data_IF_780385175193
#
_entry.id   IF_780385175193
#
_cell.length_a   1.000
_cell.length_b   1.000
_cell.length_c   1.000
_cell.angle_alpha   90.00
_cell.angle_beta   90.00
_cell.angle_gamma   90.00
#
_symmetry.space_group_name_H-M   'P 1'
#
loop_
_entity.id
_entity.type
_entity.pdbx_description
1 polymer ?
#
# COMPACT_ATOMS: atom_id res chain seq x y z
N UNK A 1 11.39 28.91 23.14
CA UNK A 1 11.59 28.42 21.57
C UNK A 1 11.86 26.84 21.41
N UNK A 2 10.56 25.96 21.69
CA UNK A 2 10.77 24.50 21.19
C UNK A 2 10.42 24.34 19.67
N UNK A 3 9.28 25.28 19.62
CA UNK A 3 8.86 24.85 17.99
C UNK A 3 8.99 25.62 16.80
N UNK A 4 9.88 26.42 16.97
CA UNK A 4 11.01 26.78 15.50
C UNK A 4 12.07 25.69 15.15
N UNK A 5 12.84 25.01 16.44
CA UNK A 5 13.76 24.02 16.16
C UNK A 5 13.40 22.64 15.58
N UNK A 6 11.65 22.43 15.90
CA UNK A 6 11.32 21.16 15.76
C UNK A 6 10.97 21.26 14.10
N UNK A 7 10.08 22.40 13.75
CA UNK A 7 9.97 23.02 12.33
C UNK A 7 11.69 22.44 11.62
N UNK A 8 12.40 23.07 11.61
CA UNK A 8 13.41 23.38 11.18
C UNK A 8 14.18 21.87 10.69
N UNK A 9 14.00 21.12 11.91
CA UNK A 9 14.65 19.36 11.94
C UNK A 9 13.13 18.50 10.93
N UNK A 10 12.08 18.92 10.73
CA UNK A 10 11.19 18.21 10.00
C UNK A 10 11.68 18.08 8.62
N UNK A 11 12.07 19.21 7.71
CA UNK A 11 12.84 18.47 6.22
C UNK A 11 14.14 17.27 6.15
N UNK A 12 14.90 17.32 7.26
CA UNK A 12 16.04 16.02 7.73
C UNK A 12 15.15 15.12 7.90
N UNK A 13 14.41 15.32 8.48
CA UNK A 13 13.76 14.05 9.27
C UNK A 13 12.81 13.25 8.34
N UNK A 14 12.42 13.71 7.23
CA UNK A 14 11.76 13.07 6.35
C UNK A 14 12.14 12.86 5.67
N UNK A 15 13.39 13.18 4.83
CA UNK A 15 14.84 12.66 3.98
C UNK A 15 15.11 11.53 4.91
N UNK A 16 15.60 11.08 5.88
CA UNK A 16 15.98 10.19 6.49
C UNK A 16 15.13 9.01 6.30
N UNK A 17 13.72 9.37 6.58
CA UNK A 17 12.66 8.52 6.57
C UNK A 17 12.71 7.64 5.69
N UNK A 18 12.50 8.78 4.39
CA UNK A 18 12.26 8.51 2.43
C UNK A 18 13.87 7.78 2.62
N UNK A 19 14.94 7.38 2.79
CA UNK A 19 15.96 6.79 2.45
C UNK A 19 16.18 5.52 3.29
N UNK A 20 14.91 4.80 3.64
CA UNK A 20 14.71 3.67 4.34
C UNK A 20 13.40 2.94 3.71
N UNK A 21 13.10 3.65 2.60
CA UNK A 21 12.09 3.59 1.41
C UNK A 21 12.64 2.55 0.08
N UNK A 22 12.69 1.47 0.45
CA UNK A 22 13.61 0.67 -0.35
C UNK A 22 13.22 0.05 -1.87
N UNK A 23 11.32 0.03 -1.29
CA UNK A 23 10.62 -0.49 -2.51
C UNK A 23 10.39 0.21 -3.51
N UNK A 24 9.66 -0.33 -4.87
CA UNK A 24 9.05 0.99 -5.60
C UNK A 24 7.32 0.48 -5.09
N UNK A 25 6.71 0.78 -5.53
CA UNK A 25 5.07 0.63 -5.71
C UNK A 25 4.16 1.51 -6.33
N UNK A 26 3.64 1.11 -6.90
CA UNK A 26 2.43 1.66 -8.08
C UNK A 26 0.76 1.12 -7.54
N UNK A 27 0.17 2.38 -7.94
CA UNK A 27 -1.53 2.51 -7.00
C UNK A 27 -2.08 2.79 -8.03
N UNK A 28 -3.27 1.88 -8.06
CA UNK A 28 -4.25 2.34 -9.24
C UNK A 28 -5.47 2.32 -8.51
N UNK A 29 -6.55 2.79 -9.10
CA UNK A 29 -7.95 3.20 -8.94
C UNK A 29 -8.48 1.57 -9.16
N UNK A 30 -9.51 1.34 -8.17
CA UNK A 30 -10.14 -0.22 -8.04
C UNK A 30 -10.25 -0.23 -9.48
N UNK A 31 -9.98 -1.66 -9.95
CA UNK A 31 -10.15 -2.31 -11.21
C UNK A 31 -11.92 -2.54 -11.24
N UNK A 32 -11.93 -2.51 -12.54
CA UNK A 32 -13.52 -3.05 -12.77
C UNK A 32 -13.55 -4.09 -13.82
N UNK A 33 -14.72 -4.86 -13.52
CA UNK A 33 -14.93 -5.92 -14.18
C UNK A 33 -15.42 -5.57 -15.34
N UNK A 34 -14.72 -6.17 -16.80
CA UNK A 34 -14.98 -5.48 -18.22
C UNK A 34 -15.28 -7.04 -19.17
N UNK A 35 -16.43 -6.89 -19.57
CA UNK A 35 -16.57 -8.16 -20.32
C UNK A 35 -15.65 -8.27 -21.72
N UNK A 36 -14.67 -9.11 -21.85
CA UNK A 36 -13.98 -9.30 -22.73
C UNK A 36 -14.44 -10.28 -24.08
N UNK A 37 -14.67 -9.64 -25.23
CA UNK A 37 -15.89 -10.02 -26.14
C UNK A 37 -14.90 -11.25 -27.13
N UNK A 38 -13.30 -11.51 -26.85
CA UNK A 38 -12.84 -12.48 -26.78
C UNK A 38 -12.97 -13.81 -26.03
N UNK A 39 -12.64 -13.56 -25.29
CA UNK A 39 -12.57 -14.54 -24.23
C UNK A 39 -13.89 -15.39 -23.75
N UNK A 40 -15.06 -14.02 -23.78
CA UNK A 40 -16.27 -14.08 -23.69
C UNK A 40 -16.42 -14.65 -22.09
N UNK A 41 -15.44 -14.01 -21.42
CA UNK A 41 -15.63 -14.07 -19.74
C UNK A 41 -15.60 -12.68 -19.25
N UNK A 42 -15.37 -12.16 -18.32
CA UNK A 42 -15.49 -11.27 -17.36
C UNK A 42 -14.04 -10.82 -16.97
N UNK A 43 -13.08 -9.83 -17.06
CA UNK A 43 -11.97 -9.50 -17.07
C UNK A 43 -11.74 -8.73 -15.88
N UNK A 44 -11.15 -8.76 -15.05
CA UNK A 44 -10.57 -7.72 -13.84
C UNK A 44 -9.73 -7.58 -15.15
N UNK A 45 -10.39 -5.30 -14.90
CA UNK A 45 -8.92 -4.62 -15.53
C UNK A 45 -8.61 -3.58 -14.66
N UNK A 46 -7.28 -3.04 -14.29
CA UNK A 46 -7.37 -2.05 -13.03
C UNK A 46 -7.38 -0.72 -14.01
N UNK A 47 -8.00 -0.39 -12.95
CA UNK A 47 -8.52 1.30 -12.88
C UNK A 47 -6.88 2.18 -13.36
N UNK A 48 -6.95 3.24 -13.59
CA UNK A 48 -6.12 4.52 -14.42
C UNK A 48 -4.71 4.41 -12.69
N UNK A 49 -3.46 4.36 -13.11
CA UNK A 49 -2.44 4.78 -12.49
C UNK A 49 -2.92 6.02 -11.58
N UNK A 50 -2.95 5.80 -10.37
CA UNK A 50 -3.15 7.23 -9.21
C UNK A 50 -1.59 8.16 -8.60
N UNK A 51 -0.84 6.78 -8.28
CA UNK A 51 0.76 6.72 -7.77
C UNK A 51 1.58 5.90 -8.76
N UNK A 52 2.99 6.63 -8.51
CA UNK A 52 4.49 5.42 -8.42
C UNK A 52 5.40 5.88 -7.59
N UNK A 53 5.99 5.11 -6.87
CA UNK A 53 7.06 5.79 -6.47
C UNK A 53 7.91 4.99 -5.23
N UNK A 54 8.92 5.49 -4.35
CA UNK A 54 9.19 4.73 -3.47
C UNK A 54 8.08 4.30 -2.19
N UNK A 55 8.11 3.37 -1.70
CA UNK A 55 7.54 2.74 -0.46
C UNK A 55 8.49 2.21 0.39
N UNK A 56 7.89 1.37 1.75
CA UNK A 56 8.45 1.00 2.34
C UNK A 56 7.22 0.13 2.70
N UNK A 57 7.93 -1.52 2.79
CA UNK A 57 6.82 -2.56 2.88
C UNK A 57 7.10 -3.16 4.52
N UNK A 58 6.09 -3.51 5.28
CA UNK A 58 6.29 -4.71 6.24
C UNK A 58 5.33 -5.23 7.07
N UNK A 59 5.51 -6.75 6.66
CA UNK A 59 4.26 -7.90 7.02
C UNK A 59 3.97 -7.49 8.74
N UNK A 60 2.51 -7.71 8.69
CA UNK A 60 2.19 -7.24 9.98
C UNK A 60 2.24 -8.59 10.38
N UNK A 61 2.11 -8.84 11.40
CA UNK A 61 2.15 -10.08 11.92
C UNK A 61 -0.11 -10.30 12.08
N UNK A 62 -0.01 -11.58 11.63
CA UNK A 62 -1.49 -11.65 11.58
C UNK A 62 -1.73 -11.99 12.68
N UNK A 63 -3.05 -10.95 13.21
CA UNK A 63 -3.96 -11.56 14.59
C UNK A 63 -4.78 -12.84 13.52
N UNK A 64 -4.62 -13.33 14.37
CA UNK A 64 -5.05 -14.78 14.18
C UNK A 64 -7.17 -14.77 14.07
N UNK A 65 -7.46 -15.64 12.66
CA UNK A 65 -8.66 -16.18 12.92
C UNK A 65 -9.55 -15.05 12.86
N UNK A 66 -9.86 -14.29 11.55
CA UNK A 66 -11.64 -14.09 11.36
C UNK A 66 -12.31 -15.07 10.50
N UNK A 67 -13.00 -16.08 11.27
CA UNK A 67 -13.72 -17.51 11.07
C UNK A 67 -15.43 -16.96 10.81
N UNK A 68 -14.87 -17.17 9.44
CA UNK A 68 -16.16 -16.62 8.52
C UNK A 68 -16.50 -17.94 7.78
N UNK A 69 -17.56 -18.64 8.28
CA UNK A 69 -18.11 -19.54 7.66
C UNK A 69 -17.52 -21.04 7.30
N UNK A 70 -16.60 -21.66 8.32
CA UNK A 70 -15.52 -23.29 7.75
C UNK A 70 -14.76 -22.89 6.31
N UNK A 71 -14.37 -21.85 6.63
CA UNK A 71 -12.96 -21.88 5.79
C UNK A 71 -11.93 -20.58 6.40
N UNK A 72 -10.87 -21.27 6.65
CA UNK A 72 -9.76 -19.91 7.18
C UNK A 72 -8.82 -19.59 5.92
N UNK A 73 -9.82 -18.34 5.51
CA UNK A 73 -8.89 -17.60 5.32
C UNK A 73 -7.67 -16.49 5.75
N UNK A 74 -6.58 -17.02 5.29
CA UNK A 74 -5.49 -16.18 5.91
C UNK A 74 -5.18 -15.34 5.29
N UNK A 75 -5.94 -13.93 5.29
CA UNK A 75 -5.43 -13.00 4.79
C UNK A 75 -3.99 -12.52 5.09
N UNK A 76 -3.22 -12.06 4.30
CA UNK A 76 -1.64 -11.83 5.08
C UNK A 76 -1.85 -10.07 4.78
N UNK A 77 -1.49 -9.54 5.61
CA UNK A 77 -1.84 -7.90 6.19
C UNK A 77 -0.04 -7.14 5.93
N UNK A 78 -0.43 -6.08 5.48
CA UNK A 78 0.89 -5.86 4.77
C UNK A 78 1.08 -3.92 5.32
N UNK A 79 1.66 -3.68 6.28
CA UNK A 79 1.94 -2.21 6.51
C UNK A 79 2.76 -1.23 5.27
N UNK A 80 2.19 -0.61 4.48
CA UNK A 80 3.24 -0.06 3.50
C UNK A 80 3.03 1.36 3.96
N UNK A 81 3.99 1.83 3.68
CA UNK A 81 4.45 3.05 4.42
C UNK A 81 4.96 4.06 2.96
N UNK A 82 4.34 5.41 2.45
CA UNK A 82 4.47 6.44 1.19
C UNK A 82 5.07 7.45 2.15
N UNK A 83 5.77 8.45 1.22
CA UNK A 83 5.70 9.25 1.52
C UNK A 83 4.59 10.37 2.00
N UNK A 84 4.76 11.39 2.79
CA UNK A 84 3.76 11.89 3.57
C UNK A 84 3.03 13.05 2.43
N UNK A 85 3.45 13.53 1.38
CA UNK A 85 3.39 14.45 0.54
C UNK A 85 2.47 13.40 -0.56
N UNK A 86 2.07 11.90 -0.37
CA UNK A 86 1.30 11.72 -1.02
C UNK A 86 -0.10 11.31 -0.78
N UNK A 87 -1.10 12.79 -0.83
CA UNK A 87 -2.27 12.63 -0.64
C UNK A 87 -3.77 12.16 -1.58
N UNK A 88 -3.38 10.90 -2.70
CA UNK A 88 -4.29 11.02 -3.69
C UNK A 88 -4.63 9.12 -3.04
N UNK A 89 -4.75 8.96 -2.09
CA UNK A 89 -4.70 7.43 -1.99
C UNK A 89 -5.62 7.20 -1.17
N UNK A 90 -6.60 5.78 -1.47
CA UNK A 90 -8.10 6.06 -0.80
C UNK A 90 -7.82 4.26 -0.35
N UNK A 91 -8.44 3.76 0.40
CA UNK A 91 -9.34 2.65 0.59
C UNK A 91 -10.06 2.52 -0.44
N UNK A 92 -9.72 0.75 -1.00
CA UNK A 92 -10.42 0.21 -2.19
C UNK A 92 -9.15 0.34 -3.31
N UNK A 93 -8.16 1.25 -3.43
CA UNK A 93 -7.26 1.37 -4.61
C UNK A 93 -6.37 -0.16 -4.37
N UNK A 94 -5.81 -0.72 -5.83
CA UNK A 94 -4.86 -1.04 -5.66
C UNK A 94 -3.39 -1.18 -5.73
N UNK A 95 -2.34 -1.68 -5.07
CA UNK A 95 -1.24 -1.18 -4.45
C UNK A 95 -0.49 -2.54 -5.33
N UNK A 96 0.44 -2.13 -5.94
CA UNK A 96 1.23 -3.16 -6.59
C UNK A 96 2.54 -3.16 -6.13
N UNK A 97 3.28 -4.07 -6.24
CA UNK A 97 4.58 -3.79 -5.86
C UNK A 97 5.74 -4.40 -7.06
N UNK A 98 6.40 -2.99 -7.52
CA UNK A 98 6.95 -3.21 -8.36
C UNK A 98 8.85 -3.24 -8.22
N UNK A 99 9.23 -3.03 -7.20
CA UNK A 99 10.14 -3.62 -6.76
C UNK A 99 10.29 -3.85 -5.69
N UNK A 100 10.97 -4.80 -4.85
CA UNK A 100 11.38 -5.18 -3.36
C UNK A 100 12.88 -5.93 -3.01
N UNK A 101 13.16 -5.80 -2.34
CA UNK A 101 14.47 -6.85 -1.66
C UNK A 101 13.67 -8.38 -1.86
N UNK A 102 12.62 -8.98 -1.13
CA UNK A 102 11.95 -9.94 -1.11
C UNK A 102 11.38 -10.03 -2.29
N UNK A 103 12.28 -10.99 -3.20
CA UNK A 103 11.40 -11.32 -4.60
C UNK A 103 9.77 -12.05 -4.86
N UNK A 104 9.75 -12.34 -3.58
CA UNK A 104 8.44 -13.02 -3.40
C UNK A 104 7.28 -11.77 -3.46
N UNK A 105 7.87 -10.44 -3.23
CA UNK A 105 6.37 -9.63 -2.94
C UNK A 105 6.67 -8.87 -4.37
N UNK A 106 7.02 -8.70 -5.31
CA UNK A 106 7.53 -8.68 -6.67
C UNK A 106 6.23 -8.51 -7.69
N UNK A 107 5.65 -7.81 -8.15
CA UNK A 107 4.02 -8.36 -9.10
C UNK A 107 2.69 -8.90 -8.03
N UNK A 108 2.96 -8.44 -7.08
CA UNK A 108 2.56 -8.51 -6.03
C UNK A 108 1.23 -7.71 -6.05
N UNK A 109 0.24 -7.94 -5.83
CA UNK A 109 -1.25 -6.47 -5.54
C UNK A 109 -1.84 -7.08 -4.72
N UNK A 110 -1.99 -5.34 -3.86
CA UNK A 110 -2.85 -5.60 -2.71
C UNK A 110 -3.69 -4.80 -2.93
N UNK A 111 -4.82 -4.84 -1.81
CA UNK A 111 -5.76 -3.88 -1.73
C UNK A 111 -5.46 -3.06 -0.19
N UNK A 112 -5.57 -1.80 -0.65
CA UNK A 112 -5.48 -1.01 0.38
C UNK A 112 -6.79 -1.02 1.32
N UNK A 113 -6.64 -1.49 2.79
CA UNK A 113 -7.92 -1.50 3.38
C UNK A 113 -8.43 0.03 4.86
N UNK A 114 -6.99 0.06 4.64
CA UNK A 114 -6.71 1.66 5.35
C UNK A 114 -5.95 2.47 5.51
N UNK A 115 -6.08 3.84 5.72
CA UNK A 115 -5.42 5.15 5.31
C UNK A 115 -4.87 5.66 6.52
N UNK A 116 -4.26 5.35 6.92
CA UNK A 116 -3.77 6.38 8.32
C UNK A 116 -2.85 7.29 8.16
N UNK A 117 -3.32 8.50 8.19
CA UNK A 117 -2.32 9.70 8.39
C UNK A 117 -1.54 9.42 10.06
N UNK A 118 -0.15 9.40 10.11
CA UNK A 118 0.66 9.03 11.09
C UNK A 118 0.44 10.73 11.77
N UNK A 119 -0.39 10.38 13.00
CA UNK A 119 -0.32 11.74 13.82
C UNK A 119 0.90 12.25 14.40
N UNK A 120 2.24 11.77 14.23
CA UNK A 120 3.69 12.14 15.10
C UNK A 120 4.41 11.16 13.49
N UNK A 121 4.10 10.63 12.60
CA UNK A 121 5.19 10.02 11.56
C UNK A 121 5.57 11.08 10.06
N UNK A 122 6.61 11.26 9.64
CA UNK A 122 6.90 11.67 8.48
C UNK A 122 6.34 11.27 7.21
N UNK A 123 5.86 9.82 7.59
CA UNK A 123 5.15 8.92 6.53
C UNK A 123 4.04 8.30 6.49
N UNK A 124 2.98 8.80 5.28
CA UNK A 124 1.45 7.99 5.37
C UNK A 124 1.79 6.42 5.75
N UNK A 125 1.12 6.15 6.28
CA UNK A 125 0.97 4.66 6.44
C UNK A 125 -0.61 4.05 5.98
N UNK A 126 -0.87 3.05 5.10
CA UNK A 126 -1.47 1.83 4.60
C UNK A 126 -1.55 0.52 5.10
N UNK A 127 -2.50 0.55 5.40
CA UNK A 127 -2.57 -1.31 5.54
C UNK A 127 -3.52 -2.10 4.30
N UNK A 128 -2.63 -3.03 3.54
CA UNK A 128 -2.66 -3.58 2.35
C UNK A 128 -3.21 -5.34 2.75
N UNK A 129 -3.97 -5.51 2.41
CA UNK A 129 -4.49 -6.74 2.25
C UNK A 129 -3.99 -7.81 0.65
N UNK A 130 -3.12 -9.09 0.76
CA UNK A 130 -3.16 -9.44 -0.70
C UNK A 130 -5.01 -10.39 -0.74
N UNK A 131 -5.63 -9.94 -1.22
CA UNK A 131 -6.74 -10.46 -1.84
C UNK A 131 -7.37 -10.33 -3.18
N UNK A 132 -6.51 -10.97 -3.77
CA UNK A 132 -6.81 -11.63 -5.28
C UNK A 132 -6.08 -13.19 -5.21
N UNK A 133 -7.74 -13.48 -5.05
CA UNK A 133 -7.89 -14.86 -4.92
C UNK A 133 -8.50 -14.86 -6.43
#
# INVERSE_FOLDING_TARGET
>A
MIGDSIRAALPRLRAEAESLMTSECEVQEPGRRVFNEYTKQEELQPGPTVWSGICKLRALRQSAEEVAGDQALTTQQYAVNVPITVTELRVGHWLTITEAEDAFLVGRTLVITSVTGASIGYQRRLVATDNLG
#
